data_IF_013405696217
#
_entry.id   IF_013405696217
#
_cell.length_a   1.000
_cell.length_b   1.000
_cell.length_c   1.000
_cell.angle_alpha   90.00
_cell.angle_beta   90.00
_cell.angle_gamma   90.00
#
_symmetry.space_group_name_H-M   'P 1'
#
loop_
_entity.id
_entity.type
_entity.pdbx_description
1 polymer ?
#
# COMPACT_ATOMS: atom_id res chain seq x y z
N UNK A 1 18.33 28.43 9.39
CA UNK A 1 16.10 28.61 9.38
C UNK A 1 15.77 29.96 8.68
N UNK A 2 15.85 30.75 9.54
CA UNK A 2 15.60 32.40 8.63
C UNK A 2 15.91 32.63 7.69
N UNK A 3 17.68 32.39 7.15
CA UNK A 3 18.02 32.45 6.37
C UNK A 3 17.72 31.61 4.61
N UNK A 4 16.90 30.54 5.24
CA UNK A 4 16.72 29.68 3.82
C UNK A 4 15.37 30.67 3.96
N UNK A 5 14.17 30.72 4.52
CA UNK A 5 12.79 31.58 4.21
C UNK A 5 12.36 32.71 2.97
N UNK A 6 14.20 33.10 3.92
CA UNK A 6 14.46 34.35 3.06
C UNK A 6 14.72 34.31 1.48
N UNK A 7 15.57 33.59 1.28
CA UNK A 7 15.21 32.71 0.21
C UNK A 7 13.98 32.39 -0.95
N UNK A 8 13.44 31.50 0.11
CA UNK A 8 11.75 30.98 -0.57
C UNK A 8 11.38 32.28 -1.09
N UNK A 9 11.23 33.10 -0.42
CA UNK A 9 10.27 34.56 -0.92
C UNK A 9 11.57 35.67 -1.13
N UNK A 10 12.41 35.71 -1.65
CA UNK A 10 12.81 36.61 -2.28
C UNK A 10 13.01 36.20 -4.00
N UNK A 11 11.69 36.01 -4.51
CA UNK A 11 11.70 35.58 -5.87
C UNK A 11 12.10 36.04 -7.41
N UNK A 12 13.62 36.48 -7.43
CA UNK A 12 14.03 36.69 -8.60
C UNK A 12 15.16 36.02 -8.89
N UNK A 13 15.24 34.76 -8.30
CA UNK A 13 16.35 33.61 -9.08
C UNK A 13 15.77 32.55 -9.33
N UNK A 14 14.71 32.26 -10.31
CA UNK A 14 14.06 31.39 -10.37
C UNK A 14 15.31 29.92 -10.78
N UNK A 15 17.00 30.11 -11.14
CA UNK A 15 17.38 28.82 -12.01
C UNK A 15 18.25 28.38 -10.77
N UNK A 16 18.27 28.93 -9.61
CA UNK A 16 19.43 28.67 -8.48
C UNK A 16 18.84 27.28 -7.68
N UNK A 17 17.37 27.90 -7.16
CA UNK A 17 16.40 26.77 -6.17
C UNK A 17 15.93 25.17 -6.63
N UNK A 18 16.13 24.76 -8.11
CA UNK A 18 15.70 23.53 -8.74
C UNK A 18 16.85 22.35 -8.45
N UNK A 19 17.66 22.76 -8.18
CA UNK A 19 18.83 21.61 -7.97
C UNK A 19 18.95 21.04 -6.63
N UNK A 20 18.78 22.11 -5.42
CA UNK A 20 19.08 21.29 -3.99
C UNK A 20 17.49 20.44 -3.00
N UNK A 21 16.44 20.51 -4.03
CA UNK A 21 15.30 20.05 -3.24
C UNK A 21 14.46 18.92 -4.02
N UNK A 22 15.00 17.99 -4.90
CA UNK A 22 14.27 17.16 -5.63
C UNK A 22 14.72 15.75 -4.11
N UNK A 23 13.71 15.41 -4.11
CA UNK A 23 13.39 14.11 -3.01
C UNK A 23 14.12 13.10 -3.49
N UNK A 24 15.44 13.09 -3.51
CA UNK A 24 16.24 12.09 -4.17
C UNK A 24 16.71 11.33 -2.96
N UNK A 25 16.63 9.70 -3.62
CA UNK A 25 17.14 8.74 -2.61
C UNK A 25 18.35 7.73 -2.69
N UNK A 26 19.45 8.72 -1.71
CA UNK A 26 20.61 7.86 -1.95
C UNK A 26 20.96 6.19 -1.73
N UNK A 27 21.24 5.42 -2.30
CA UNK A 27 21.28 4.59 -2.41
C UNK A 27 22.46 3.65 -1.50
N UNK A 28 24.10 4.73 -1.63
CA UNK A 28 25.06 3.99 -1.15
C UNK A 28 25.99 4.85 -1.93
N UNK A 29 26.99 4.40 -2.25
CA UNK A 29 28.53 4.80 -2.01
C UNK A 29 29.52 3.55 -3.09
N UNK A 30 29.82 3.88 -4.47
CA UNK A 30 30.17 3.23 -5.19
C UNK A 30 31.80 2.22 -4.48
N UNK A 31 32.14 0.85 -4.10
CA UNK A 31 33.03 0.39 -3.62
C UNK A 31 34.11 1.11 -4.52
N UNK A 32 34.59 1.09 -5.25
CA UNK A 32 35.47 1.66 -6.10
C UNK A 32 36.00 2.90 -6.15
N UNK A 33 35.28 3.50 -6.11
CA UNK A 33 35.67 5.24 -6.50
C UNK A 33 34.94 6.26 -5.25
N UNK A 34 33.95 5.76 -4.26
CA UNK A 34 33.43 6.22 -3.18
C UNK A 34 32.26 7.17 -3.71
N UNK A 35 31.53 7.04 -4.98
CA UNK A 35 30.42 7.88 -5.60
C UNK A 35 29.61 7.83 -4.88
N UNK A 36 28.96 8.94 -4.91
CA UNK A 36 27.29 8.56 -4.34
C UNK A 36 26.25 7.95 -5.38
N UNK A 37 25.98 6.84 -5.67
CA UNK A 37 24.82 6.66 -6.18
C UNK A 37 23.33 6.86 -5.96
N UNK A 38 22.13 7.24 -6.65
CA UNK A 38 20.80 7.45 -6.13
C UNK A 38 20.30 6.77 -6.86
N UNK A 39 19.11 6.10 -5.87
CA UNK A 39 17.40 5.82 -7.18
C UNK A 39 16.96 7.12 -8.18
N UNK A 40 17.56 6.80 -9.44
CA UNK A 40 16.85 7.63 -10.68
C UNK A 40 15.84 8.20 -10.35
N UNK A 41 15.43 9.56 -10.15
CA UNK A 41 14.37 10.21 -10.55
C UNK A 41 14.18 11.07 -11.71
N UNK A 42 13.40 11.81 -11.72
CA UNK A 42 12.60 12.29 -13.21
C UNK A 42 11.76 13.47 -12.51
N UNK A 43 11.96 14.54 -13.27
CA UNK A 43 11.14 16.00 -12.83
C UNK A 43 10.24 16.19 -14.55
N UNK A 44 8.85 16.22 -13.94
CA UNK A 44 8.07 16.92 -15.06
C UNK A 44 6.48 17.24 -14.99
N UNK A 45 6.04 17.95 -15.93
CA UNK A 45 4.68 18.87 -15.42
C UNK A 45 3.83 18.77 -14.87
N UNK A 46 3.93 17.21 -14.41
CA UNK A 46 3.37 16.56 -12.80
C UNK A 46 3.97 16.26 -11.76
N UNK A 47 4.97 16.95 -11.65
CA UNK A 47 6.30 17.21 -10.59
C UNK A 47 7.42 15.76 -10.65
N UNK A 48 7.49 15.24 -9.18
CA UNK A 48 8.61 13.86 -9.50
C UNK A 48 8.47 13.09 -9.00
N UNK A 49 8.95 11.81 -10.31
CA UNK A 49 8.70 10.47 -10.56
C UNK A 49 10.18 9.65 -10.53
N UNK A 50 10.19 8.73 -9.53
CA UNK A 50 11.01 8.29 -8.69
C UNK A 50 11.15 6.73 -9.42
N UNK A 51 12.17 6.29 -9.44
CA UNK A 51 12.37 4.57 -10.00
C UNK A 51 11.53 3.35 -8.67
N UNK A 52 10.76 2.63 -9.01
CA UNK A 52 10.98 1.54 -8.53
C UNK A 52 11.81 0.89 -8.02
N UNK A 53 12.14 0.27 -6.82
CA UNK A 53 13.14 -0.14 -6.38
C UNK A 53 12.91 -1.78 -6.00
N UNK A 54 13.44 -3.12 -6.31
CA UNK A 54 13.21 -4.23 -5.98
C UNK A 54 14.95 -5.08 -5.24
N UNK A 55 14.64 -5.01 -4.25
CA UNK A 55 16.29 -5.89 -3.40
C UNK A 55 15.79 -6.96 -2.90
N UNK A 56 16.72 -7.93 -3.66
CA UNK A 56 16.39 -9.88 -3.36
C UNK A 56 17.51 -10.10 -2.79
N UNK A 57 17.20 -10.63 -0.90
CA UNK A 57 18.25 -11.18 -0.22
C UNK A 57 17.74 -12.40 0.54
N UNK A 58 18.68 -12.89 0.62
CA UNK A 58 18.57 -14.61 1.34
C UNK A 58 18.23 -13.91 2.73
N UNK A 59 17.93 -12.74 3.24
CA UNK A 59 17.77 -12.40 4.95
C UNK A 59 16.64 -11.29 4.20
N UNK A 60 15.29 -11.22 3.80
CA UNK A 60 14.94 -9.48 3.60
C UNK A 60 14.80 -8.37 5.10
N UNK A 61 14.95 -9.57 5.58
CA UNK A 61 14.61 -8.71 7.44
C UNK A 61 16.18 -7.56 8.01
N UNK A 62 16.92 -8.53 7.21
CA UNK A 62 18.29 -7.54 7.20
C UNK A 62 18.04 -6.57 6.74
N UNK A 63 17.77 -6.48 5.40
CA UNK A 63 17.24 -5.37 4.32
C UNK A 63 16.50 -4.21 4.76
N UNK A 64 15.65 -4.74 5.24
CA UNK A 64 14.68 -3.58 5.48
C UNK A 64 15.10 -3.04 7.05
N UNK A 65 15.55 -3.91 7.75
CA UNK A 65 16.37 -3.22 9.43
C UNK A 65 17.41 -2.58 8.83
N UNK A 66 18.13 -2.17 8.27
CA UNK A 66 19.55 -1.92 7.89
C UNK A 66 19.49 -1.05 6.71
N UNK A 67 19.13 -1.36 5.97
CA UNK A 67 18.86 -0.51 4.30
C UNK A 67 17.67 0.68 4.40
N UNK A 68 16.67 -0.37 4.26
CA UNK A 68 15.35 0.36 3.82
C UNK A 68 15.26 1.37 5.23
N UNK A 69 15.29 1.07 6.35
CA UNK A 69 15.49 2.12 8.01
C UNK A 69 16.21 3.66 7.81
N UNK A 70 16.97 3.01 6.48
CA UNK A 70 17.87 4.30 6.54
C UNK A 70 17.63 5.04 5.38
N UNK A 71 16.91 4.41 4.00
CA UNK A 71 15.87 5.21 2.87
C UNK A 71 14.57 6.13 3.72
N UNK A 72 14.24 5.06 4.49
CA UNK A 72 12.88 5.55 5.07
C UNK A 72 13.26 7.03 5.77
N UNK A 73 14.16 7.21 6.53
CA UNK A 73 14.69 8.20 7.66
C UNK A 73 15.17 9.46 6.14
N UNK A 74 15.68 9.14 4.85
CA UNK A 74 15.57 10.19 3.98
C UNK A 74 14.47 10.91 3.57
N UNK A 75 13.48 10.14 3.01
CA UNK A 75 12.32 10.38 3.12
C UNK A 75 11.26 11.08 3.91
N UNK A 76 11.72 10.94 5.35
CA UNK A 76 11.30 11.87 6.51
C UNK A 76 11.69 13.02 6.63
N UNK A 77 12.96 13.11 6.28
CA UNK A 77 13.41 14.34 6.29
C UNK A 77 13.35 15.29 5.23
N UNK A 78 12.49 14.58 4.28
CA UNK A 78 11.80 15.72 2.96
C UNK A 78 10.46 15.74 3.42
N UNK A 79 10.02 15.19 4.35
CA UNK A 79 8.76 15.28 4.90
C UNK A 79 8.91 16.31 5.78
N UNK A 80 9.75 16.56 6.79
CA UNK A 80 10.34 17.96 8.22
C UNK A 80 10.39 18.93 7.43
N UNK A 81 10.90 18.98 6.00
CA UNK A 81 10.87 20.17 5.36
C UNK A 81 9.64 20.92 5.07
N UNK A 82 8.49 19.76 4.47
CA UNK A 82 6.98 20.60 4.46
C UNK A 82 6.33 20.42 5.59
N UNK A 83 6.77 20.53 6.92
CA UNK A 83 5.81 20.59 8.05
C UNK A 83 6.28 21.40 8.69
N UNK A 84 7.70 22.14 8.01
CA UNK A 84 7.99 23.14 8.96
C UNK A 84 7.72 24.42 7.94
N UNK A 85 7.21 24.17 6.79
CA UNK A 85 6.63 25.55 5.98
C UNK A 85 5.33 25.51 5.21
N UNK A 86 4.18 24.49 6.44
CA UNK A 86 3.24 24.41 6.57
C UNK A 86 2.51 25.05 7.55
N UNK A 87 3.67 25.82 8.59
CA UNK A 87 2.86 26.73 9.47
C UNK A 87 3.68 28.04 9.22
N UNK A 88 4.25 28.05 8.22
CA UNK A 88 4.82 29.65 7.79
C UNK A 88 3.86 30.20 6.72
N UNK A 89 3.50 29.19 6.02
CA UNK A 89 2.40 29.22 4.25
C UNK A 89 1.02 29.59 4.84
N UNK A 90 1.20 31.02 5.63
CA UNK A 90 -0.38 31.50 5.30
C UNK A 90 -1.47 32.03 4.29
N UNK A 91 -0.83 31.99 3.17
CA UNK A 91 -1.65 32.00 1.73
C UNK A 91 -2.05 30.78 1.53
N UNK A 92 -3.17 30.51 1.42
CA UNK A 92 -4.19 29.60 0.92
C UNK A 92 -4.37 29.59 -0.93
N UNK A 93 -3.62 30.50 -1.84
CA UNK A 93 -3.71 30.55 -2.93
C UNK A 93 -2.29 29.61 -3.38
N UNK A 94 -1.54 29.81 -2.27
CA UNK A 94 -0.12 29.07 -3.03
C UNK A 94 -0.24 27.99 -2.93
N UNK A 95 -0.82 26.98 -1.45
CA UNK A 95 -1.36 25.85 -1.67
C UNK A 95 -2.02 25.24 -2.77
N UNK A 96 -2.70 25.69 -3.63
CA UNK A 96 -3.25 25.39 -4.94
C UNK A 96 -2.52 25.42 -6.12
N UNK A 97 -1.27 25.78 -5.58
CA UNK A 97 0.12 25.55 -7.07
C UNK A 97 0.58 23.99 -7.06
N UNK A 98 0.12 23.44 -7.95
CA UNK A 98 0.95 21.91 -8.01
C UNK A 98 2.06 21.60 -8.03
N UNK A 99 2.70 22.99 -8.78
CA UNK A 99 4.36 22.65 -8.41
C UNK A 99 5.01 23.20 -7.69
N UNK A 100 4.41 23.88 -6.08
CA UNK A 100 4.54 24.30 -5.18
C UNK A 100 4.35 22.75 -3.91
N UNK A 101 3.04 22.28 -4.14
CA UNK A 101 2.88 21.01 -3.48
C UNK A 101 3.67 19.93 -4.01
N UNK A 102 4.21 19.47 -5.12
CA UNK A 102 5.16 18.75 -5.15
C UNK A 102 6.41 18.65 -4.95
N UNK A 103 6.82 19.90 -4.53
CA UNK A 103 7.85 19.79 -3.54
C UNK A 103 8.01 19.81 -2.15
N UNK A 104 6.91 19.35 -1.69
CA UNK A 104 6.67 19.58 -0.03
C UNK A 104 5.82 18.87 0.40
N UNK A 105 4.67 17.67 -0.38
CA UNK A 105 4.01 17.19 0.32
C UNK A 105 4.29 15.90 -0.69
N UNK A 106 5.29 15.28 0.20
CA UNK A 106 5.80 13.58 -0.22
C UNK A 106 4.66 12.86 1.15
N UNK A 107 4.27 11.58 0.78
CA UNK A 107 4.26 10.89 1.73
C UNK A 107 4.75 9.40 1.88
N UNK A 108 4.54 8.92 2.86
CA UNK A 108 5.47 7.47 3.35
C UNK A 108 4.44 6.30 3.84
N UNK A 109 4.40 5.20 3.44
CA UNK A 109 3.67 4.27 3.25
C UNK A 109 4.77 2.71 3.68
N UNK A 110 4.39 2.61 5.23
CA UNK A 110 5.25 1.32 5.32
C UNK A 110 4.66 -0.20 5.68
N UNK A 111 4.68 -0.73 4.55
CA UNK A 111 4.33 -2.41 5.17
C UNK A 111 4.89 -3.62 6.10
N UNK A 112 5.17 -3.50 7.12
CA UNK A 112 5.82 -4.25 8.16
C UNK A 112 5.65 -5.22 8.82
N UNK A 113 6.71 -6.18 9.34
CA UNK A 113 5.91 -7.64 9.61
C UNK A 113 5.84 -7.96 11.33
N UNK A 114 6.33 -6.73 12.02
CA UNK A 114 5.69 -6.97 13.31
C UNK A 114 5.04 -5.60 13.83
N UNK A 115 4.95 -5.38 14.77
CA UNK A 115 4.07 -4.49 15.82
C UNK A 115 5.55 -3.60 16.42
N UNK A 116 6.83 -4.44 16.86
CA UNK A 116 7.84 -3.62 17.08
C UNK A 116 8.58 -3.22 16.45
N UNK A 117 8.39 -3.09 14.88
CA UNK A 117 9.31 -2.61 13.68
C UNK A 117 8.04 -1.19 13.62
N UNK A 118 7.09 -1.53 13.46
CA UNK A 118 5.66 -0.19 13.17
C UNK A 118 6.16 0.65 14.75
N UNK A 119 6.39 0.59 15.61
CA UNK A 119 6.67 1.39 16.78
C UNK A 119 8.02 2.13 16.23
N UNK A 120 9.02 1.09 16.24
CA UNK A 120 10.16 1.88 15.74
C UNK A 120 10.20 2.61 14.34
N UNK A 121 9.82 2.59 13.54
CA UNK A 121 9.73 3.31 12.36
C UNK A 121 8.65 4.99 13.17
N UNK A 122 7.95 4.39 13.15
CA UNK A 122 6.96 6.08 14.23
C UNK A 122 7.85 6.75 15.20
N UNK A 123 8.44 6.09 16.13
CA UNK A 123 9.93 6.93 16.77
C UNK A 123 10.97 7.49 15.73
N UNK A 124 11.21 6.57 14.93
CA UNK A 124 12.32 7.33 14.01
C UNK A 124 11.36 8.61 13.15
N UNK A 125 10.54 8.79 12.66
CA UNK A 125 9.28 9.72 12.13
C UNK A 125 9.31 11.22 13.42
N UNK A 126 9.02 11.01 14.18
CA UNK A 126 9.59 11.83 15.76
C UNK A 126 10.61 12.46 15.79
N UNK A 127 11.14 11.70 15.77
CA UNK A 127 12.99 11.64 15.72
C UNK A 127 13.79 12.83 14.82
N UNK A 128 12.82 12.70 13.60
CA UNK A 128 13.07 14.00 12.44
C UNK A 128 12.03 15.08 12.42
N UNK A 129 11.41 15.14 13.81
CA UNK A 129 10.31 16.44 13.85
C UNK A 129 9.31 16.24 13.01
N UNK A 130 8.88 15.05 12.70
CA UNK A 130 7.25 14.93 12.20
C UNK A 130 6.38 15.23 13.07
N UNK A 131 5.19 15.95 13.18
CA UNK A 131 4.42 15.94 14.36
C UNK A 131 3.64 14.34 14.25
N UNK A 132 3.52 13.89 15.56
CA UNK A 132 2.50 12.99 15.93
C UNK A 132 1.25 12.90 15.03
N UNK A 133 0.56 13.69 14.81
CA UNK A 133 -0.55 13.67 14.56
C UNK A 133 -0.69 13.08 12.91
N UNK A 134 0.31 13.77 12.33
CA UNK A 134 1.14 13.16 10.32
C UNK A 134 1.58 11.84 10.71
N UNK A 135 1.39 11.13 11.24
CA UNK A 135 1.98 9.42 11.53
C UNK A 135 0.80 8.87 12.07
N UNK A 136 0.38 7.17 11.61
CA UNK A 136 -0.67 6.76 11.71
C UNK A 136 -0.32 5.49 11.50
N UNK A 137 -0.18 4.52 12.32
CA UNK A 137 -0.01 3.10 12.54
C UNK A 137 -1.34 2.41 12.64
N UNK A 138 -1.68 1.22 11.44
CA UNK A 138 -1.96 0.46 11.65
C UNK A 138 -1.61 -0.78 12.22
N UNK A 139 -1.97 -1.27 13.13
CA UNK A 139 -1.94 -2.46 13.87
C UNK A 139 -2.75 -3.32 14.98
N UNK A 140 -2.99 -4.26 14.14
CA UNK A 140 -3.88 -5.07 14.40
C UNK A 140 -4.07 -5.63 16.28
N UNK A 141 -2.44 -5.66 16.22
CA UNK A 141 -2.18 -5.97 18.17
C UNK A 141 -2.03 -4.87 18.95
N UNK A 142 -1.68 -3.57 18.63
CA UNK A 142 -2.57 -2.42 18.85
C UNK A 142 -3.92 -1.76 19.60
N UNK A 143 -4.65 -1.92 20.69
CA UNK A 143 -5.89 -1.45 20.95
C UNK A 143 -6.23 0.08 20.82
N UNK A 144 -5.03 0.89 20.06
CA UNK A 144 -4.92 2.60 20.63
C UNK A 144 -5.22 3.04 18.91
N UNK A 145 -5.14 1.51 18.03
CA UNK A 145 -4.66 2.32 16.69
C UNK A 145 -5.64 2.31 15.82
N UNK A 146 -6.10 3.46 15.13
CA UNK A 146 -7.04 3.61 13.85
C UNK A 146 -7.47 2.19 13.66
N UNK A 147 -8.52 2.05 12.55
CA UNK A 147 -8.37 0.89 11.58
C UNK A 147 -8.85 1.66 10.14
N UNK A 148 -8.83 0.81 9.08
CA UNK A 148 -8.72 1.42 7.80
C UNK A 148 -10.84 0.93 7.68
N UNK A 149 -11.02 2.00 6.71
CA UNK A 149 -12.29 2.07 6.70
C UNK A 149 -12.82 1.10 5.68
N UNK A 150 -13.42 0.17 5.87
CA UNK A 150 -13.38 -1.05 4.85
C UNK A 150 -14.77 -1.01 3.81
N UNK A 151 -15.66 -0.03 4.55
CA UNK A 151 -16.92 0.10 3.46
C UNK A 151 -16.64 1.53 2.69
N UNK A 152 -15.90 2.33 2.96
CA UNK A 152 -14.90 2.99 1.79
C UNK A 152 -14.25 1.75 0.66
N UNK A 153 -14.13 0.89 0.43
CA UNK A 153 -13.33 0.61 -0.34
C UNK A 153 -14.42 0.45 -1.51
N UNK A 154 -14.00 0.10 -2.98
CA UNK A 154 -14.43 -0.48 -4.00
C UNK A 154 -16.07 -1.71 -4.14
N UNK A 155 -17.25 -1.93 -4.31
CA UNK A 155 -17.39 -2.88 -3.96
C UNK A 155 -17.37 -4.19 -3.99
N UNK A 156 -16.62 -4.19 -5.35
CA UNK A 156 -15.78 -5.57 -5.58
C UNK A 156 -14.81 -5.97 -4.23
N UNK A 157 -14.05 -5.09 -3.72
CA UNK A 157 -13.12 -5.41 -2.75
C UNK A 157 -13.65 -5.43 -1.49
N UNK A 158 -14.81 -5.03 -0.53
CA UNK A 158 -15.19 -5.26 -0.12
C UNK A 158 -16.29 -6.81 0.09
N UNK A 159 -16.74 -7.39 -0.66
CA UNK A 159 -17.42 -8.19 -1.14
C UNK A 159 -16.26 -9.28 -1.02
N UNK A 160 -15.37 -9.76 -1.95
CA UNK A 160 -13.84 -10.35 -2.16
C UNK A 160 -13.17 -10.86 -0.65
N UNK A 161 -13.51 -9.90 0.25
CA UNK A 161 -12.74 -9.38 1.53
C UNK A 161 -13.92 -9.85 2.74
N UNK A 162 -15.14 -10.03 3.05
CA UNK A 162 -16.14 -10.82 3.37
C UNK A 162 -16.68 -12.27 2.81
N UNK A 163 -16.77 -12.62 1.46
CA UNK A 163 -16.35 -13.83 0.95
C UNK A 163 -15.54 -14.47 1.60
N UNK A 164 -14.15 -14.24 1.29
CA UNK A 164 -12.98 -14.85 1.92
C UNK A 164 -13.05 -15.35 3.60
N UNK A 165 -13.90 -14.32 4.29
CA UNK A 165 -13.95 -14.50 5.85
C UNK A 165 -14.74 -15.31 6.18
N UNK A 166 -15.91 -15.45 5.18
CA UNK A 166 -16.90 -16.44 5.19
C UNK A 166 -16.02 -18.44 4.79
N UNK A 167 -15.74 -17.94 3.72
CA UNK A 167 -15.20 -19.15 3.79
C UNK A 167 -14.30 -19.83 4.83
N UNK A 168 -13.26 -19.09 5.59
CA UNK A 168 -12.58 -19.61 6.44
C UNK A 168 -13.29 -20.05 8.01
N UNK A 169 -14.35 -19.28 7.81
CA UNK A 169 -15.39 -19.60 9.28
C UNK A 169 -16.40 -20.03 9.06
N UNK A 170 -17.60 -20.74 7.94
CA UNK A 170 -18.29 -21.34 7.66
C UNK A 170 -18.19 -22.38 7.91
N UNK A 171 -19.70 -23.34 8.60
CA UNK A 171 -19.62 -24.48 8.88
C UNK A 171 -19.82 -25.49 7.36
N UNK A 172 -19.19 -26.35 7.56
CA UNK A 172 -19.40 -27.48 5.93
C UNK A 172 -20.69 -27.90 5.82
N UNK A 173 -21.88 -28.06 6.26
CA UNK A 173 -23.30 -28.31 5.87
C UNK A 173 -23.91 -26.81 5.64
N UNK A 174 -23.88 -26.39 4.38
CA UNK A 174 -24.82 -25.43 3.94
C UNK A 174 -25.83 -25.57 2.76
N UNK A 175 -26.78 -25.15 2.80
CA UNK A 175 -28.26 -25.47 2.21
C UNK A 175 -28.24 -25.06 0.33
N UNK A 176 -26.73 -23.88 0.21
CA UNK A 176 -26.98 -22.85 -0.31
C UNK A 176 -25.73 -22.94 -1.54
N UNK A 177 -25.87 -22.72 -2.08
CA UNK A 177 -24.25 -22.44 -3.27
C UNK A 177 -23.22 -21.38 -2.82
N UNK A 178 -22.24 -21.37 -2.73
CA UNK A 178 -21.47 -20.12 -2.68
C UNK A 178 -21.39 -18.72 -3.70
N UNK A 179 -22.17 -19.11 -4.43
CA UNK A 179 -22.28 -18.10 -5.42
C UNK A 179 -23.28 -17.58 -5.00
N UNK A 180 -24.68 -18.18 -4.51
CA UNK A 180 -25.59 -17.35 -3.75
C UNK A 180 -25.16 -16.72 -2.41
N UNK A 181 -24.68 -17.40 -1.99
CA UNK A 181 -24.08 -16.33 -1.10
C UNK A 181 -23.28 -15.22 -1.03
N UNK A 182 -22.57 -15.14 -2.06
CA UNK A 182 -21.72 -13.94 -2.65
C UNK A 182 -22.40 -12.95 -3.41
N UNK A 183 -23.31 -13.45 -4.18
CA UNK A 183 -24.87 -12.56 -4.66
C UNK A 183 -25.17 -11.56 -3.54
N UNK A 184 -25.73 -12.45 -2.26
CA UNK A 184 -26.46 -11.95 -1.23
C UNK A 184 -25.43 -11.01 -0.55
N UNK A 185 -24.21 -11.04 -0.38
CA UNK A 185 -23.13 -10.10 0.17
C UNK A 185 -23.11 -8.88 -0.95
N UNK A 186 -23.47 -9.10 -2.02
CA UNK A 186 -23.23 -8.27 -3.36
C UNK A 186 -24.29 -7.25 -3.05
N UNK A 187 -25.35 -7.61 -3.02
CA UNK A 187 -26.71 -7.44 -3.40
C UNK A 187 -26.77 -6.19 -1.82
N UNK A 188 -26.41 -6.76 -0.59
CA UNK A 188 -26.01 -6.25 1.06
C UNK A 188 -25.16 -4.63 0.97
N UNK A 189 -24.09 -5.04 0.47
CA UNK A 189 -22.88 -4.30 0.43
C UNK A 189 -23.23 -2.78 -0.67
N UNK A 190 -24.01 -3.20 -1.74
CA UNK A 190 -24.29 -2.00 -2.31
C UNK A 190 -25.65 -1.60 -2.22
N UNK A 191 -26.67 -2.35 -1.52
CA UNK A 191 -27.64 -1.42 -0.67
C UNK A 191 -27.59 -0.76 0.50
N UNK A 192 -26.25 -1.29 1.88
CA UNK A 192 -25.98 0.08 2.44
C UNK A 192 -25.04 1.23 2.01
N UNK A 193 -24.53 1.19 1.07
CA UNK A 193 -23.70 2.32 -0.08
C UNK A 193 -24.63 2.84 -0.54
N UNK A 194 -25.57 2.64 -1.14
CA UNK A 194 -26.51 3.41 -1.62
C UNK A 194 -27.35 3.96 -0.31
N UNK A 195 -28.16 3.65 0.47
CA UNK A 195 -28.60 3.74 1.68
C UNK A 195 -27.90 4.78 1.87
N UNK A 196 -26.54 4.95 2.65
CA UNK A 196 -26.12 5.36 3.62
C UNK A 196 -25.36 6.45 2.80
N UNK A 197 -25.58 7.05 0.90
CA UNK A 197 -25.44 8.07 0.56
C UNK A 197 -26.76 9.04 0.65
N UNK A 198 -27.50 8.54 0.78
CA UNK A 198 -28.74 8.92 0.73
C UNK A 198 -29.15 9.64 2.05
N UNK A 199 -28.85 8.94 3.02
CA UNK A 199 -28.29 9.72 4.30
C UNK A 199 -27.48 10.76 4.93
N UNK A 200 -26.74 10.87 3.42
CA UNK A 200 -25.53 12.20 4.04
C UNK A 200 -24.43 11.09 4.85
N UNK A 201 -24.08 10.06 4.64
CA UNK A 201 -23.03 9.73 5.89
C UNK A 201 -22.25 8.54 4.98
N UNK A 202 -21.43 8.09 5.72
CA UNK A 202 -20.64 6.71 5.68
C UNK A 202 -21.15 5.66 5.73
N UNK A 203 -21.00 4.65 4.80
CA UNK A 203 -21.54 3.61 5.01
C UNK A 203 -20.69 2.66 6.14
N UNK A 204 -21.36 1.65 7.02
CA UNK A 204 -20.98 1.22 8.42
C UNK A 204 -20.55 -0.06 7.94
N UNK A 205 -19.73 -0.84 8.86
CA UNK A 205 -20.06 -2.38 9.13
C UNK A 205 -21.13 -3.00 10.06
N UNK A 206 -21.81 -2.26 10.76
CA UNK A 206 -22.58 -2.10 11.91
C UNK A 206 -23.84 -2.61 11.09
N UNK A 207 -24.30 -1.28 10.33
CA UNK A 207 -25.18 -1.20 9.44
C UNK A 207 -25.68 -2.38 8.47
N UNK A 208 -24.75 -2.75 7.78
CA UNK A 208 -24.07 -4.25 6.53
C UNK A 208 -24.70 -5.29 8.04
N UNK A 209 -24.19 -5.37 8.95
CA UNK A 209 -24.55 -6.77 10.03
C UNK A 209 -26.40 -6.71 9.82
N UNK A 210 -26.71 -5.14 10.37
CA UNK A 210 -27.91 -5.55 10.82
C UNK A 210 -29.25 -5.86 9.51
N UNK A 211 -28.46 -5.61 8.45
CA UNK A 211 -29.52 -6.17 7.60
C UNK A 211 -29.22 -7.68 7.10
N UNK A 212 -28.34 -8.44 7.57
CA UNK A 212 -27.90 -10.18 7.81
C UNK A 212 -29.02 -10.59 9.19
N UNK A 213 -28.90 -9.21 9.78
CA UNK A 213 -29.73 -10.12 11.48
C UNK A 213 -31.34 -9.40 11.44
N UNK A 214 -31.42 -8.63 10.56
CA UNK A 214 -32.72 -8.66 10.61
C UNK A 214 -33.51 -8.32 9.17
N UNK A 215 -33.97 -9.53 7.91
CA UNK A 215 -34.41 -9.08 6.91
C UNK A 215 -35.34 -7.95 6.95
N UNK A 216 -36.28 -7.81 7.57
CA UNK A 216 -37.36 -6.63 7.38
C UNK A 216 -36.77 -5.53 7.44
N UNK A 217 -35.81 -4.98 7.32
CA UNK A 217 -35.17 -3.74 7.34
C UNK A 217 -34.20 -3.50 6.32
N UNK A 218 -34.35 -4.66 5.19
CA UNK A 218 -33.57 -4.77 3.98
C UNK A 218 -35.05 -4.27 2.58
N UNK A 219 -36.28 -4.64 3.35
CA UNK A 219 -37.07 -4.17 2.70
C UNK A 219 -37.61 -2.50 2.57
N UNK A 220 -37.25 -2.47 3.95
CA UNK A 220 -37.30 -0.80 4.12
C UNK A 220 -36.67 0.32 4.08
N UNK A 221 -35.43 -0.74 4.06
CA UNK A 221 -34.37 0.22 2.98
C UNK A 221 -34.34 0.01 1.58
N UNK A 222 -34.45 -1.26 0.76
CA UNK A 222 -34.87 -1.30 -0.54
C UNK A 222 -35.87 -0.19 -0.92
N UNK A 223 -37.23 -0.15 -0.48
CA UNK A 223 -38.37 0.73 -0.84
C UNK A 223 -37.49 2.51 -0.72
N UNK A 224 -37.12 2.92 0.55
CA UNK A 224 -36.68 3.91 0.48
C UNK A 224 -35.30 4.30 -0.38
N UNK A 225 -34.70 3.57 -1.35
CA UNK A 225 -33.72 3.83 -2.33
C UNK A 225 -34.29 3.53 -3.38
N UNK A 226 -35.44 2.83 -3.57
CA UNK A 226 -35.80 3.15 -4.75
C UNK A 226 -37.08 4.51 -5.05
N UNK A 227 -37.24 4.48 -4.40
CA UNK A 227 -37.96 5.99 -4.00
C UNK A 227 -37.71 7.30 -4.53
N UNK A 228 -36.05 6.88 -3.98
CA UNK A 228 -34.92 8.27 -4.22
C UNK A 228 -33.94 7.73 -5.52
N UNK A 229 -34.20 7.16 -6.34
CA UNK A 229 -33.49 6.89 -7.69
C UNK A 229 -32.71 7.90 -8.50
N UNK A 230 -33.72 9.40 -8.34
CA UNK A 230 -33.71 10.50 -8.98
C UNK A 230 -32.44 10.84 -8.00
N UNK A 231 -31.71 10.96 -7.25
CA UNK A 231 -30.60 11.16 -6.54
C UNK A 231 -29.43 10.85 -6.78
N UNK A 232 -29.25 9.51 -7.68
CA UNK A 232 -28.48 8.54 -8.07
C UNK A 232 -27.91 8.89 -9.27
N UNK A 233 -26.52 9.10 -9.75
CA UNK A 233 -25.76 9.46 -11.17
C UNK A 233 -25.35 7.81 -11.12
N UNK A 234 -25.28 7.13 -10.63
CA UNK A 234 -24.69 5.75 -10.50
C UNK A 234 -25.64 4.99 -11.53
N UNK A 235 -25.51 3.85 -12.67
CA UNK A 235 -26.66 3.14 -12.93
C UNK A 235 -26.70 1.56 -12.19
N UNK A 236 -25.41 1.13 -11.72
CA UNK A 236 -25.95 0.30 -10.61
C UNK A 236 -26.40 0.25 -9.84
N UNK A 237 -27.36 1.45 -8.98
CA UNK A 237 -28.02 1.42 -7.90
C UNK A 237 -29.74 1.34 -8.95
N UNK A 238 -30.01 1.85 -9.75
CA UNK A 238 -31.40 0.67 -10.34
C UNK A 238 -31.30 -0.50 -10.50
N UNK A 239 -29.90 -0.92 -11.02
CA UNK A 239 -29.67 -2.08 -11.46
C UNK A 239 -30.09 -3.43 -10.22
N UNK A 240 -29.30 -2.93 -8.52
CA UNK A 240 -29.76 -3.23 -7.28
C UNK A 240 -30.90 -3.21 -7.20
N UNK A 241 -31.41 -1.87 -7.27
CA UNK A 241 -33.41 -2.38 -6.70
C UNK A 241 -34.25 -3.26 -8.15
N UNK A 242 -34.24 -3.14 -9.25
CA UNK A 242 -34.65 -3.87 -10.00
C UNK A 242 -34.15 -5.53 -10.07
N UNK A 243 -33.05 -5.89 -9.48
CA UNK A 243 -32.69 -7.08 -9.08
C UNK A 243 -33.53 -7.78 -7.75
N UNK A 244 -33.35 -6.72 -6.54
CA UNK A 244 -33.62 -6.84 -5.10
C UNK A 244 -35.62 -7.45 -5.03
N UNK A 245 -36.38 -6.23 -6.14
CA UNK A 245 -38.02 -7.17 -6.67
C UNK A 245 -38.00 -8.05 -6.67
N UNK A 246 -36.81 -8.77 -7.49
CA UNK A 246 -37.10 -9.82 -8.42
C UNK A 246 -36.89 -11.48 -6.93
N UNK A 247 -35.30 -11.16 -6.90
CA UNK A 247 -34.76 -12.30 -6.19
C UNK A 247 -35.44 -12.12 -4.64
N UNK A 248 -35.57 -10.84 -4.09
CA UNK A 248 -35.35 -10.74 -2.13
C UNK A 248 -36.67 -11.12 -2.37
N UNK A 249 -37.41 -12.01 -1.18
CA UNK A 249 -38.44 -12.25 -1.06
C UNK A 249 -39.13 -12.67 0.47
N UNK A 250 -39.54 -11.54 1.27
CA UNK A 250 -39.33 -11.55 2.88
C UNK A 250 -39.88 -12.79 3.34
N UNK A 251 -39.62 -13.34 4.35
CA UNK A 251 -40.08 -14.96 4.59
C UNK A 251 -39.18 -16.35 4.02
N UNK A 252 -38.73 -16.26 2.38
CA UNK A 252 -37.81 -17.19 2.28
C UNK A 252 -37.17 -17.76 2.84
N UNK A 253 -37.46 -18.68 3.46
CA UNK A 253 -36.58 -19.61 3.92
C UNK A 253 -34.92 -19.78 3.65
N UNK A 254 -34.85 -20.27 2.45
CA UNK A 254 -33.16 -20.34 1.83
C UNK A 254 -32.77 -18.86 2.75
N UNK A 255 -33.57 -17.55 1.90
CA UNK A 255 -32.87 -16.56 1.87
C UNK A 255 -32.39 -15.70 3.64
N UNK A 256 -33.35 -16.76 4.48
CA UNK A 256 -33.11 -16.56 5.75
C UNK A 256 -32.00 -17.47 6.35
N UNK A 257 -31.99 -18.36 5.93
CA UNK A 257 -30.67 -19.56 6.22
C UNK A 257 -29.24 -18.62 5.52
N UNK A 258 -29.58 -18.22 4.79
CA UNK A 258 -28.16 -17.12 3.72
C UNK A 258 -27.67 -16.38 5.14
N UNK A 259 -28.69 -15.78 5.33
CA UNK A 259 -28.71 -14.38 6.04
C UNK A 259 -28.37 -14.72 7.16
N UNK A 260 -28.54 -15.88 8.03
CA UNK A 260 -28.18 -16.42 9.04
C UNK A 260 -26.79 -16.89 9.52
N UNK A 261 -26.45 -17.68 8.40
CA UNK A 261 -25.15 -18.00 8.01
C UNK A 261 -24.38 -16.81 8.15
N UNK A 262 -24.55 -16.02 7.36
CA UNK A 262 -23.51 -14.67 7.20
C UNK A 262 -23.55 -13.90 8.72
N UNK A 263 -24.81 -13.46 9.13
CA UNK A 263 -24.43 -12.90 10.57
C UNK A 263 -23.78 -13.66 11.31
N UNK A 264 -23.73 -14.65 11.48
CA UNK A 264 -23.36 -15.57 12.34
C UNK A 264 -21.67 -16.47 11.94
N UNK A 265 -21.24 -16.26 10.81
CA UNK A 265 -19.86 -16.60 10.54
C UNK A 265 -19.06 -14.77 10.65
N UNK A 266 -19.78 -13.67 10.26
CA UNK A 266 -18.84 -12.49 10.60
C UNK A 266 -18.67 -11.76 11.85
N UNK A 267 -20.54 -12.19 12.79
CA UNK A 267 -20.02 -11.87 14.15
C UNK A 267 -19.14 -13.00 15.02
N UNK A 268 -18.85 -14.35 14.87
CA UNK A 268 -17.87 -14.97 15.15
C UNK A 268 -16.48 -14.91 14.95
N UNK A 269 -16.22 -14.30 13.76
CA UNK A 269 -14.85 -13.72 12.81
C UNK A 269 -14.84 -12.48 13.72
N UNK A 270 -15.37 -11.94 14.40
CA UNK A 270 -15.64 -10.42 14.98
C UNK A 270 -14.79 -10.67 16.25
N UNK A 271 -15.60 -11.77 16.99
CA UNK A 271 -15.83 -12.10 18.43
C UNK A 271 -14.15 -12.81 19.15
N UNK A 272 -14.37 -14.08 17.87
CA UNK A 272 -13.20 -14.29 18.25
C UNK A 272 -11.77 -14.29 17.67
N UNK A 273 -12.02 -13.73 16.45
CA UNK A 273 -10.21 -13.48 15.97
C UNK A 273 -9.40 -11.93 16.03
N UNK A 274 -8.48 -11.73 16.43
CA UNK A 274 -7.98 -10.82 16.61
C UNK A 274 -8.26 -9.99 15.57
N UNK A 275 -8.06 -10.18 14.39
CA UNK A 275 -7.83 -9.08 13.07
C UNK A 275 -9.27 -8.66 12.95
N UNK A 276 -10.62 -9.42 13.12
CA UNK A 276 -11.66 -9.19 13.24
C UNK A 276 -12.59 -7.76 13.96
N UNK A 277 -12.07 -8.64 15.47
CA UNK A 277 -12.06 -7.55 16.39
C UNK A 277 -10.95 -5.85 16.05
N UNK A 278 -9.96 -6.39 15.25
CA UNK A 278 -9.37 -4.92 14.57
C UNK A 278 -10.24 -4.13 13.97
N UNK A 279 -10.83 -4.95 12.76
CA UNK A 279 -11.32 -4.18 11.65
C UNK A 279 -12.62 -3.66 11.35
N UNK A 280 -13.31 -4.67 12.64
CA UNK A 280 -14.97 -4.37 12.75
C UNK A 280 -15.46 -3.69 14.15
N UNK A 281 -14.40 -3.16 14.98
CA UNK A 281 -14.12 -2.35 16.45
C UNK A 281 -14.89 -1.01 15.76
N UNK A 282 -16.23 -0.66 15.75
CA UNK A 282 -16.03 0.37 15.51
C UNK A 282 -16.14 2.13 16.35
N UNK A 283 -16.02 1.59 17.66
CA UNK A 283 -15.15 2.70 19.11
C UNK A 283 -13.77 3.17 18.09
N UNK A 284 -13.09 2.14 17.40
CA UNK A 284 -11.95 2.55 17.03
C UNK A 284 -11.94 3.58 15.88
N UNK A 285 -11.17 5.12 15.63
CA UNK A 285 -11.43 6.32 14.72
C UNK A 285 -10.99 5.25 13.49
N UNK A 286 -11.83 5.41 12.80
CA UNK A 286 -11.86 5.21 11.10
C UNK A 286 -10.53 5.96 10.58
N UNK A 287 -9.61 5.37 9.64
CA UNK A 287 -9.16 6.35 8.50
C UNK A 287 -8.80 6.16 7.24
N UNK A 288 -9.09 6.84 6.58
CA UNK A 288 -9.19 6.83 4.98
C UNK A 288 -7.53 7.35 4.41
N UNK A 289 -7.12 6.20 3.83
CA UNK A 289 -5.72 6.50 2.94
C UNK A 289 -5.34 7.19 1.95
N UNK A 290 -6.21 7.27 1.13
CA UNK A 290 -6.49 8.54 0.44
C UNK A 290 -6.21 10.06 1.01
N UNK A 291 -7.03 10.04 2.19
CA UNK A 291 -6.84 11.60 2.96
C UNK A 291 -5.56 11.70 3.36
N UNK A 292 -5.29 10.68 3.86
CA UNK A 292 -3.56 10.85 4.76
C UNK A 292 -2.76 11.12 3.44
N UNK A 293 -2.81 10.35 2.52
CA UNK A 293 -2.22 10.49 1.54
C UNK A 293 -2.06 12.19 1.10
N UNK A 294 -3.58 12.86 0.93
CA UNK A 294 -3.48 13.87 0.42
C UNK A 294 -3.43 15.11 1.38
N UNK A 295 -2.86 14.87 2.54
CA UNK A 295 -2.26 15.33 3.91
C UNK A 295 -0.54 15.92 4.16
N UNK A 296 0.04 14.40 2.71
CA UNK A 296 1.54 14.26 3.04
C UNK A 296 1.97 13.26 4.21
N UNK A 297 0.70 12.54 4.91
CA UNK A 297 1.31 11.46 6.31
C UNK A 297 1.74 10.65 5.92
N UNK A 298 2.25 10.34 6.79
CA UNK A 298 3.11 8.58 7.21
C UNK A 298 2.05 7.47 7.41
N UNK A 299 2.25 6.38 6.87
CA UNK A 299 1.44 5.48 7.34
C UNK A 299 2.45 4.13 7.13
N UNK A 300 1.95 3.75 8.40
CA UNK A 300 2.68 2.68 8.82
C UNK A 300 1.66 0.93 9.41
N UNK A 301 2.10 0.35 8.59
CA UNK A 301 0.71 -1.25 8.30
C UNK A 301 1.87 -2.00 8.93
N UNK A 302 1.24 -2.61 10.37
CA UNK A 302 2.17 -3.92 10.71
C UNK A 302 1.39 -5.23 10.37
N UNK A 303 1.77 -5.75 10.27
CA UNK A 303 1.36 -7.35 9.81
C UNK A 303 0.80 -8.07 10.78
N UNK A 304 1.07 -7.22 11.68
CA UNK A 304 0.97 -8.13 13.04
C UNK A 304 1.41 -10.02 13.34
N UNK A 305 2.25 -10.51 12.24
CA UNK A 305 3.05 -11.64 11.75
C UNK A 305 3.36 -12.86 13.01
N UNK A 306 3.72 -11.79 14.22
CA UNK A 306 3.99 -12.73 15.61
C UNK A 306 2.75 -12.77 16.27
N UNK A 307 1.49 -12.51 16.18
CA UNK A 307 0.31 -12.64 16.37
C UNK A 307 -1.04 -12.82 16.03
N UNK A 308 -0.91 -12.64 14.67
CA UNK A 308 -1.93 -13.44 13.76
C UNK A 308 -1.95 -14.48 13.53
N UNK A 309 -2.48 -14.97 12.54
CA UNK A 309 -2.20 -16.52 11.80
C UNK A 309 -1.61 -16.02 10.70
N UNK A 310 -1.22 -17.05 9.81
CA UNK A 310 -0.81 -16.53 8.42
C UNK A 310 -1.86 -16.08 7.76
N UNK A 311 -3.18 -17.03 7.63
CA UNK A 311 -3.95 -16.50 6.61
C UNK A 311 -4.50 -15.32 7.19
N UNK A 312 -4.77 -14.66 8.64
CA UNK A 312 -5.25 -13.27 9.25
C UNK A 312 -4.32 -12.17 8.13
N UNK A 313 -2.92 -12.69 8.41
CA UNK A 313 -1.97 -11.72 8.11
C UNK A 313 -2.11 -11.76 6.81
N UNK A 314 -2.52 -12.63 5.65
CA UNK A 314 -2.43 -12.35 4.49
C UNK A 314 -3.78 -11.71 4.11
N UNK A 315 -5.19 -12.00 4.75
CA UNK A 315 -6.39 -11.06 4.65
C UNK A 315 -5.66 -9.52 4.72
N UNK A 316 -5.32 -9.40 6.25
CA UNK A 316 -4.56 -8.06 6.45
C UNK A 316 -4.14 -7.21 5.42
N UNK A 317 -3.05 -8.21 4.38
CA UNK A 317 -2.11 -7.49 3.36
C UNK A 317 -2.93 -7.22 2.47
N UNK A 318 -4.15 -8.09 1.90
CA UNK A 318 -5.05 -8.08 0.92
C UNK A 318 -6.02 -6.45 0.75
N UNK A 319 -6.49 -6.41 2.44
CA UNK A 319 -7.21 -5.24 2.97
C UNK A 319 -5.99 -3.54 2.43
N UNK A 320 -5.13 -3.69 2.83
CA UNK A 320 -3.77 -2.99 2.83
C UNK A 320 -3.53 -2.98 1.28
N UNK A 321 -3.77 -3.68 0.62
CA UNK A 321 -3.51 -3.50 -1.00
C UNK A 321 -4.69 -2.98 -1.47
N UNK A 322 -5.76 -3.41 -1.39
CA UNK A 322 -7.15 -2.67 -1.53
C UNK A 322 -7.22 -1.15 -1.20
N UNK A 323 -6.89 -0.97 -0.21
CA UNK A 323 -6.96 0.53 0.32
C UNK A 323 -5.72 1.40 -0.64
N UNK A 324 -4.52 0.63 -1.15
CA UNK A 324 -3.56 1.18 -1.78
C UNK A 324 -4.57 1.39 -3.16
N UNK A 325 -5.03 0.81 -3.75
CA UNK A 325 -5.46 0.84 -5.13
C UNK A 325 -6.68 1.57 -5.06
N UNK A 326 -7.55 2.02 -4.19
CA UNK A 326 -8.32 2.94 -4.25
C UNK A 326 -7.53 4.11 -3.84
N UNK A 327 -6.71 4.04 -3.12
CA UNK A 327 -5.77 5.76 -2.95
C UNK A 327 -5.29 5.93 -4.30
N UNK A 328 -5.02 4.86 -5.17
CA UNK A 328 -4.04 5.47 -6.22
C UNK A 328 -5.13 5.77 -7.11
N UNK A 329 -6.72 5.38 -7.07
CA UNK A 329 -7.36 5.80 -8.22
C UNK A 329 -8.04 7.19 -7.86
N UNK A 330 -8.14 7.72 -6.31
CA UNK A 330 -8.35 8.81 -5.63
C UNK A 330 -7.07 9.46 -6.37
N UNK A 331 -5.85 9.60 -6.04
CA UNK A 331 -4.47 10.50 -6.63
C UNK A 331 -4.50 10.47 -8.48
N UNK A 332 -4.84 9.59 -9.04
CA UNK A 332 -4.88 9.85 -10.28
C UNK A 332 -5.80 10.98 -10.99
N UNK A 333 -6.94 11.06 -10.00
CA UNK A 333 -8.35 12.03 -10.37
C UNK A 333 -7.88 13.55 -9.78
N UNK A 334 -7.45 13.23 -8.66
CA UNK A 334 -6.98 14.72 -7.78
C UNK A 334 -5.67 15.68 -8.83
N UNK A 335 -5.73 16.94 -8.95
CA UNK A 335 -5.24 17.93 -9.22
C UNK A 335 -3.81 17.57 -8.32
N UNK A 336 -3.33 16.91 -7.21
CA UNK A 336 -2.40 17.10 -6.97
C UNK A 336 -1.60 15.99 -7.51
N UNK A 337 -1.46 15.27 -8.70
CA UNK A 337 -0.74 14.13 -9.19
C UNK A 337 0.73 14.44 -8.79
N UNK A 338 1.36 15.02 -8.78
CA UNK A 338 2.68 15.35 -8.37
C UNK A 338 3.34 15.18 -7.43
N UNK A 339 3.09 15.11 -6.15
CA UNK A 339 3.41 14.69 -4.83
C UNK A 339 3.34 13.23 -5.18
N UNK A 340 5.13 13.08 -5.06
CA UNK A 340 6.14 11.78 -4.47
C UNK A 340 5.13 10.97 -3.30
N UNK A 341 4.60 9.90 -3.68
CA UNK A 341 4.45 8.63 -2.53
C UNK A 341 5.64 7.44 -2.23
N UNK A 342 5.91 7.54 -1.35
CA UNK A 342 7.13 6.36 -1.02
C UNK A 342 6.29 5.24 -0.97
N UNK A 343 6.52 4.10 -1.23
CA UNK A 343 6.12 2.86 -0.16
C UNK A 343 7.17 1.93 -0.10
N UNK A 344 6.90 1.51 1.12
CA UNK A 344 7.81 0.47 1.56
C UNK A 344 7.68 -0.70 1.77
N UNK A 345 8.07 -1.69 0.95
CA UNK A 345 7.42 -3.39 1.33
C UNK A 345 7.99 -4.16 1.91
N UNK A 346 8.34 -4.14 2.98
CA UNK A 346 9.00 -5.16 4.35
C UNK A 346 8.62 -6.56 4.11
N UNK A 347 9.44 -7.29 3.91
CA UNK A 347 9.48 -8.86 3.48
C UNK A 347 8.36 -9.48 2.40
N UNK A 348 8.26 -8.23 1.63
CA UNK A 348 7.19 -8.78 1.08
C UNK A 348 7.13 -10.12 -0.25
N UNK A 349 8.09 -11.04 0.09
CA UNK A 349 7.66 -12.62 0.03
C UNK A 349 6.64 -13.27 0.77
N UNK A 350 6.66 -12.70 1.59
CA UNK A 350 4.95 -13.31 2.65
C UNK A 350 3.80 -12.82 2.43
N UNK A 351 3.97 -11.79 1.81
CA UNK A 351 2.15 -11.38 1.31
C UNK A 351 1.98 -11.01 -0.22
N UNK A 352 3.14 -10.46 -0.86
CA UNK A 352 2.71 -10.61 -2.52
C UNK A 352 2.09 -11.75 -3.64
N UNK A 353 1.30 -11.44 -3.83
CA UNK A 353 0.25 -12.36 -5.03
C UNK A 353 0.09 -11.21 -6.10
N UNK A 354 -0.51 -12.22 -7.12
CA UNK A 354 -0.82 -11.66 -8.25
C UNK A 354 -1.75 -10.36 -8.42
N UNK A 355 -2.69 -9.97 -7.20
CA UNK A 355 -3.23 -8.81 -7.70
C UNK A 355 -2.30 -7.69 -7.22
N UNK A 356 -0.71 -7.74 -6.23
CA UNK A 356 -0.02 -6.67 -6.04
C UNK A 356 1.05 -6.66 -7.00
N UNK A 357 1.20 -7.88 -7.89
CA UNK A 357 1.89 -7.50 -8.85
C UNK A 357 1.20 -6.55 -10.05
N UNK A 358 0.09 -7.27 -10.85
CA UNK A 358 -0.82 -6.28 -11.33
C UNK A 358 -0.71 -4.56 -10.99
N UNK A 359 -1.07 -4.09 -9.73
CA UNK A 359 -1.14 -3.40 -8.76
C UNK A 359 0.66 -2.43 -8.90
N UNK A 360 1.57 -2.99 -8.79
CA UNK A 360 2.84 -2.56 -9.26
C UNK A 360 3.67 -2.21 -11.04
N UNK A 361 2.63 -3.05 -11.63
CA UNK A 361 2.53 -3.17 -13.17
C UNK A 361 2.18 -1.47 -13.26
N UNK A 362 0.38 -1.30 -12.84
CA UNK A 362 -0.14 -0.24 -13.16
C UNK A 362 0.24 0.44 -12.73
N UNK A 363 0.92 1.15 -11.31
CA UNK A 363 1.42 2.31 -10.71
C UNK A 363 2.40 2.55 -11.55
N UNK A 364 3.35 1.37 -12.28
CA UNK A 364 4.73 2.08 -13.07
C UNK A 364 4.72 2.95 -14.42
N UNK A 365 3.06 2.79 -14.66
CA UNK A 365 2.56 3.43 -16.33
C UNK A 365 1.90 4.56 -15.74
N UNK A 366 0.67 4.46 -15.27
CA UNK A 366 -0.15 4.98 -14.65
C UNK A 366 -0.25 6.62 -13.45
N UNK A 367 0.71 6.29 -12.36
CA UNK A 367 0.54 6.98 -11.72
C UNK A 367 2.37 7.49 -11.29
N UNK A 368 2.92 7.31 -12.23
CA UNK A 368 4.55 7.68 -12.19
C UNK A 368 4.67 8.18 -10.74
N UNK A 369 4.00 9.09 -10.30
CA UNK A 369 4.41 9.72 -8.72
C UNK A 369 4.65 9.16 -7.52
N UNK A 370 4.51 7.41 -7.71
CA UNK A 370 4.22 6.54 -6.86
C UNK A 370 5.51 5.36 -7.16
N UNK A 371 6.47 5.51 -5.85
CA UNK A 371 7.71 4.89 -5.78
C UNK A 371 7.68 3.69 -4.80
N UNK A 372 7.60 2.49 -5.42
CA UNK A 372 7.76 1.41 -4.26
C UNK A 372 9.35 0.55 -4.40
N UNK A 373 9.48 0.59 -3.04
CA UNK A 373 10.46 -0.02 -2.41
C UNK A 373 10.48 -1.04 -1.92
N UNK A 374 11.10 -2.33 -2.40
CA UNK A 374 10.04 -3.64 -2.08
C UNK A 374 11.52 -4.74 -1.91
N UNK A 375 11.35 -5.52 -0.79
CA UNK A 375 12.63 -6.66 -0.36
C UNK A 375 11.82 -7.91 -0.51
N UNK A 376 12.53 -8.72 -0.83
CA UNK A 376 12.29 -10.09 -1.22
C UNK A 376 13.35 -11.60 -1.16
N UNK A 377 12.92 -12.33 -0.33
CA UNK A 377 13.45 -13.05 -0.36
C UNK A 377 14.18 -14.27 -1.69
N UNK A 378 15.42 -14.99 -1.57
CA UNK A 378 16.10 -14.98 -3.42
C UNK A 378 14.79 -16.64 -3.10
N UNK A 379 14.58 -16.82 -2.03
CA UNK A 379 13.80 -18.66 -2.90
C UNK A 379 12.11 -18.34 -3.16
N UNK A 380 11.74 -17.21 -2.32
CA UNK A 380 10.51 -16.78 -2.79
C UNK A 380 10.75 -16.44 -4.29
N UNK A 381 11.29 -15.71 -5.13
CA UNK A 381 11.42 -14.98 -6.36
C UNK A 381 11.88 -15.97 -7.50
N UNK A 382 12.61 -17.35 -6.60
CA UNK A 382 12.69 -18.77 -8.01
C UNK A 382 11.68 -19.66 -7.59
N UNK A 383 10.65 -19.88 -6.68
CA UNK A 383 9.29 -19.94 -6.95
C UNK A 383 8.09 -19.52 -7.37
N UNK A 384 8.01 -18.07 -7.21
CA UNK A 384 7.06 -17.37 -7.80
C UNK A 384 7.44 -17.27 -9.39
N UNK A 385 8.98 -17.15 -9.82
CA UNK A 385 8.81 -17.73 -11.04
C UNK A 385 8.66 -18.32 -12.05
N UNK A 386 8.35 -19.35 -11.55
CA UNK A 386 7.85 -20.84 -12.62
C UNK A 386 6.63 -20.65 -12.56
N UNK A 387 6.10 -19.89 -13.38
CA UNK A 387 4.40 -19.92 -13.55
C UNK A 387 3.65 -18.56 -13.60
N UNK A 388 4.22 -17.77 -12.90
CA UNK A 388 3.54 -15.92 -12.68
C UNK A 388 4.09 -14.83 -13.61
N UNK A 389 3.20 -15.10 -14.50
CA UNK A 389 3.40 -13.69 -15.78
C UNK A 389 3.50 -12.68 -15.24
N UNK A 390 2.84 -12.48 -14.42
CA UNK A 390 2.54 -10.69 -13.78
C UNK A 390 3.86 -10.44 -12.72
N UNK A 391 4.26 -11.21 -12.31
CA UNK A 391 6.04 -11.04 -11.82
C UNK A 391 7.18 -11.13 -13.13
N UNK A 392 6.83 -11.53 -13.58
CA UNK A 392 7.97 -11.74 -14.98
C UNK A 392 7.55 -10.52 -15.76
N UNK A 393 6.16 -9.95 -16.28
CA UNK A 393 6.34 -8.74 -16.50
C UNK A 393 6.55 -7.24 -15.65
N UNK A 394 6.34 -7.54 -14.32
CA UNK A 394 7.25 -6.51 -13.39
C UNK A 394 8.64 -6.37 -13.23
N UNK A 395 9.11 -7.87 -13.42
CA UNK A 395 10.78 -7.53 -13.19
C UNK A 395 11.09 -7.07 -14.76
N UNK A 396 10.11 -6.73 -15.34
CA UNK A 396 10.53 -6.35 -17.24
C UNK A 396 10.42 -4.89 -17.16
N UNK A 397 9.88 -3.96 -16.04
CA UNK A 397 9.53 -2.63 -16.04
C UNK A 397 10.38 -1.79 -16.19
N UNK A 398 10.42 -1.19 -17.04
CA UNK A 398 11.28 0.24 -17.57
C UNK A 398 11.83 1.12 -16.22
N UNK A 399 10.96 0.91 -15.31
CA UNK A 399 11.18 1.89 -13.96
C UNK A 399 11.47 1.06 -13.10
N UNK A 400 12.42 -0.31 -12.91
CA UNK A 400 12.34 -0.79 -11.94
C UNK A 400 14.03 -1.05 -12.22
N UNK A 401 14.24 -0.73 -10.39
CA UNK A 401 15.53 -0.75 -10.95
C UNK A 401 15.50 -2.28 -9.52
N UNK A 402 16.85 -3.25 -9.55
CA UNK A 402 16.89 -4.72 -9.70
C UNK A 402 18.26 -4.36 -8.56
N UNK A 403 18.04 -4.79 -7.45
CA UNK A 403 19.27 -5.41 -6.63
C UNK A 403 19.83 -6.76 -5.89
N UNK A 404 21.00 -6.77 -5.84
CA UNK A 404 20.87 -8.23 -5.46
C UNK A 404 21.90 -7.65 -4.01
N UNK A 405 21.13 -7.87 -2.82
CA UNK A 405 21.71 -7.71 -0.79
C UNK A 405 22.88 -9.05 -1.03
N UNK A 406 23.74 -8.71 -0.60
CA UNK A 406 25.11 -9.74 0.12
C UNK A 406 24.86 -9.22 1.52
N UNK A 407 24.47 -10.36 2.57
CA UNK A 407 24.77 -10.81 3.72
C UNK A 407 26.80 -10.91 4.18
N UNK A 408 26.61 -11.11 5.38
CA UNK A 408 28.00 -11.33 5.65
C UNK A 408 28.42 -12.66 4.60
N UNK A 409 28.18 -13.54 5.07
CA UNK A 409 27.85 -15.14 4.75
C UNK A 409 27.74 -16.09 3.44
N UNK A 410 27.31 -15.43 2.74
CA UNK A 410 26.48 -15.70 1.28
C UNK A 410 25.73 -14.98 0.46
N UNK A 411 26.14 -14.57 -0.87
CA UNK A 411 25.59 -14.46 -1.95
C UNK A 411 25.20 -15.74 -2.78
N UNK A 412 23.80 -15.39 -2.67
CA UNK A 412 23.71 -17.27 -3.47
C UNK A 412 23.52 -17.20 -4.97
N UNK A 413 25.47 -17.46 -5.03
CA UNK A 413 25.70 -17.66 -6.63
C UNK A 413 24.59 -18.26 -7.50
N UNK A 414 23.97 -19.13 -6.72
CA UNK A 414 22.84 -20.08 -7.56
C UNK A 414 21.94 -19.38 -8.41
N UNK A 415 21.23 -18.78 -7.30
CA UNK A 415 19.73 -17.74 -7.48
C UNK A 415 20.39 -17.17 -8.61
N UNK A 416 21.34 -16.51 -8.28
CA UNK A 416 22.16 -15.42 -9.47
C UNK A 416 22.43 -16.13 -10.88
N UNK A 417 22.85 -17.09 -10.82
CA UNK A 417 23.52 -17.84 -12.25
C UNK A 417 22.19 -18.45 -13.07
N UNK A 418 21.19 -18.81 -11.93
CA UNK A 418 19.81 -19.04 -12.63
C UNK A 418 18.93 -18.07 -13.22
N UNK A 419 18.88 -16.75 -12.81
CA UNK A 419 18.51 -15.89 -13.59
C UNK A 419 19.31 -14.67 -13.45
N UNK A 420 20.23 -15.19 -14.80
CA UNK A 420 21.19 -13.67 -15.46
C UNK A 420 20.48 -13.00 -16.36
N UNK A 421 19.30 -13.78 -16.67
CA UNK A 421 18.24 -13.08 -17.58
C UNK A 421 18.07 -12.08 -17.10
N UNK A 422 17.37 -11.88 -16.03
CA UNK A 422 16.93 -10.12 -14.91
C UNK A 422 17.70 -9.70 -14.84
N UNK A 423 19.13 -9.71 -14.71
CA UNK A 423 20.60 -9.01 -14.62
C UNK A 423 20.85 -8.54 -15.67
N UNK A 424 20.69 -9.50 -16.87
CA UNK A 424 21.77 -9.01 -18.24
C UNK A 424 22.63 -9.08 -18.31
N UNK A 425 23.31 -9.76 -17.48
CA UNK A 425 25.41 -10.01 -17.16
C UNK A 425 25.30 -10.85 -18.19
N UNK A 426 26.11 -10.09 -19.11
CA UNK A 426 27.58 -11.22 -20.26
C UNK A 426 28.35 -12.22 -19.44
N UNK A 427 28.66 -13.20 -20.20
CA UNK A 427 29.78 -14.15 -19.38
C UNK A 427 31.16 -13.48 -18.42
N UNK A 428 31.59 -12.43 -19.78
CA UNK A 428 33.00 -11.94 -19.32
C UNK A 428 32.65 -11.09 -17.79
N UNK A 429 31.69 -10.28 -17.29
CA UNK A 429 31.40 -9.22 -16.32
C UNK A 429 30.82 -10.52 -15.16
N UNK A 430 30.53 -11.38 -15.17
CA UNK A 430 30.52 -12.73 -13.94
C UNK A 430 31.66 -12.55 -13.57
N UNK A 431 32.62 -13.02 -14.51
CA UNK A 431 33.88 -13.31 -13.34
C UNK A 431 34.75 -12.21 -12.49
N UNK A 432 34.58 -10.76 -13.62
CA UNK A 432 34.90 -9.60 -12.81
C UNK A 432 34.08 -9.29 -11.49
N UNK A 433 32.61 -9.20 -11.66
CA UNK A 433 31.46 -9.78 -10.48
C UNK A 433 32.30 -10.51 -9.36
N UNK A 434 32.10 -11.47 -9.48
CA UNK A 434 32.36 -12.85 -8.69
C UNK A 434 34.03 -12.35 -8.01
N UNK A 435 34.87 -12.27 -8.68
CA UNK A 435 36.18 -11.47 -8.32
C UNK A 435 36.30 -10.62 -7.38
N UNK A 436 35.32 -9.42 -7.68
CA UNK A 436 35.33 -8.16 -6.83
C UNK A 436 34.73 -8.47 -5.61
N UNK A 437 33.47 -10.03 -5.24
CA UNK A 437 32.88 -9.83 -4.00
C UNK A 437 34.00 -10.97 -3.19
N UNK A 438 34.68 -11.41 -3.89
CA UNK A 438 35.47 -12.67 -3.06
C UNK A 438 36.44 -11.74 -2.70
N UNK A 439 37.46 -10.71 -3.41
CA UNK A 439 38.24 -9.42 -2.90
C UNK A 439 37.60 -8.68 -1.86
N UNK A 440 36.66 -8.41 -1.70
CA UNK A 440 35.87 -7.41 -1.08
C UNK A 440 36.50 -8.08 0.56
N UNK A 441 37.18 -6.60 1.26
CA UNK A 441 37.07 -7.21 2.70
C UNK A 441 36.34 -6.75 3.61
N UNK A 442 34.90 -6.46 2.94
CA UNK A 442 33.93 -6.04 3.51
C UNK A 442 32.68 -6.36 4.20
N UNK A 443 32.21 -6.76 5.55
CA UNK A 443 32.07 -7.78 5.91
C UNK A 443 30.37 -7.92 5.64
N UNK A 444 29.58 -6.91 5.28
CA UNK A 444 28.11 -6.80 4.97
C UNK A 444 27.74 -5.83 4.82
N UNK A 445 26.47 -5.51 3.59
CA UNK A 445 26.07 -4.63 3.31
C UNK A 445 26.19 -3.96 1.66
N UNK A 446 26.87 -4.98 0.86
CA UNK A 446 27.17 -4.54 -0.43
C UNK A 446 25.99 -4.70 -1.07
N UNK A 447 25.14 -3.71 -2.20
CA UNK A 447 24.04 -4.29 -3.34
C UNK A 447 24.98 -4.50 -4.30
N UNK A 448 24.67 -4.97 -5.57
CA UNK A 448 24.69 -4.67 -7.07
C UNK A 448 23.56 -4.54 -7.47
N UNK A 449 23.87 -3.55 -8.31
CA UNK A 449 22.28 -3.23 -8.75
C UNK A 449 22.31 -3.37 -10.63
N UNK A 450 21.69 -2.93 -10.86
CA UNK A 450 20.89 -2.80 -12.61
C UNK A 450 20.27 -1.80 -12.42
N UNK A 451 20.44 -0.87 -13.16
CA UNK A 451 19.43 0.47 -13.61
C UNK A 451 18.79 0.28 -15.31
N UNK A 452 18.43 1.11 -15.36
CA UNK A 452 17.00 1.26 -16.48
C UNK A 452 18.02 1.28 -17.43
N UNK A 453 19.18 2.03 -17.69
CA UNK A 453 20.19 2.85 -18.79
C UNK A 453 21.55 1.71 -18.71
N UNK A 454 20.77 0.35 -18.77
CA UNK A 454 21.90 -0.76 -18.23
C UNK A 454 23.38 -1.06 -17.60
N UNK A 455 23.40 0.17 -16.83
CA UNK A 455 24.47 0.15 -16.20
C UNK A 455 24.46 0.08 -14.84
N UNK A 456 25.62 -0.84 -14.23
CA UNK A 456 25.38 -1.30 -13.11
C UNK A 456 26.67 -1.31 -12.21
N UNK A 457 26.32 -0.72 -10.99
CA UNK A 457 27.08 -0.52 -9.81
C UNK A 457 27.12 -1.10 -8.71
N UNK A 458 28.24 -1.10 -8.25
CA UNK A 458 28.55 -2.63 -6.93
C UNK A 458 28.80 -1.46 -5.37
N UNK A 459 27.70 -1.25 -4.79
CA UNK A 459 27.87 0.00 -3.93
C UNK A 459 27.20 -0.46 -2.57
N UNK A 460 28.31 -0.02 -1.35
CA UNK A 460 28.02 0.01 -0.08
C UNK A 460 26.83 1.12 -0.08
N UNK A 461 26.07 0.80 1.72
CA UNK A 461 25.56 1.66 2.44
C UNK A 461 25.91 2.42 3.47
#
# INVERSE_FOLDING_TARGET
MIGFLKRLFNSNTTDTMQQEEAPTLLLGRTIKNNKNIFLPIKEDKYGYSRANQLVIAKNPQEVSDRIFSKYIRQDFKHQEAYHANTEVVTNKSEWNNLSFQSHFLSSVSIICMKSSQAQNLSRQAISESIPTRGIHIFDPADSTSPRLDLMSLPNNSVIALLDNILNQWQQDDIEYSLEERKNWITWMVMLEKAYAKLEHREPTFSDLLEFFRNPSTIMDIHHYVEDNLNEFSEPWVKELTDTLDTNFHLGDSKQNNINFDIYEGLLKYQDKNKLGKFLFDEDRPSASLPEIWSKGGICIFSLAGDLLSKEDSATWGSIIRSNFTTGLQVKAQTPNKGTLQSVYLFNASDYLDDDWYKLLISTSTDTPTISFNIVVSADYLKEALDGNTFLSDFLQSKRLVKSIYRSADTIDFEFYDHHKYLFSIERDQNKTLKQAIASSPLPSGILITKFNDHSREIYRY
#
